data_IF_634257593506
#
_entry.id   IF_634257593506
#
_cell.length_a   1.000
_cell.length_b   1.000
_cell.length_c   1.000
_cell.angle_alpha   90.00
_cell.angle_beta   90.00
_cell.angle_gamma   90.00
#
_symmetry.space_group_name_H-M   'P 1'
#
loop_
_entity.id
_entity.type
_entity.pdbx_description
1 polymer ?
#
# COMPACT_ATOMS: atom_id res chain seq x y z
N UNK A 1 -48.74 -14.71 15.09
CA UNK A 1 -48.59 -15.52 14.05
C UNK A 1 -47.73 -14.68 12.92
N UNK A 2 -46.70 -14.99 12.50
CA UNK A 2 -46.09 -14.34 11.59
C UNK A 2 -46.63 -14.90 10.57
N UNK A 3 -46.70 -14.23 9.33
CA UNK A 3 -47.58 -14.45 7.76
C UNK A 3 -45.58 -14.76 6.71
N UNK A 4 -45.32 -15.76 6.45
CA UNK A 4 -44.23 -16.27 6.20
C UNK A 4 -44.66 -16.96 5.06
N UNK A 5 -45.77 -16.17 3.88
CA UNK A 5 -45.36 -16.59 2.72
C UNK A 5 -44.55 -16.33 1.88
N UNK A 6 -44.44 -17.70 0.76
CA UNK A 6 -43.01 -17.31 0.14
C UNK A 6 -42.40 -15.86 -0.37
N UNK A 7 -41.12 -15.59 0.24
CA UNK A 7 -40.47 -14.09 -0.69
C UNK A 7 -40.45 -13.64 -1.47
N UNK A 8 -41.44 -12.72 -2.30
CA UNK A 8 -41.60 -12.30 -3.83
C UNK A 8 -39.77 -12.21 -4.09
N UNK A 9 -39.99 -12.37 -5.24
CA UNK A 9 -38.71 -11.92 -6.60
C UNK A 9 -38.09 -10.57 -6.46
N UNK A 10 -38.73 -9.97 -5.78
CA UNK A 10 -38.54 -8.67 -5.50
C UNK A 10 -37.77 -8.45 -4.54
N UNK A 11 -37.65 -9.55 -3.22
CA UNK A 11 -37.60 -9.38 -1.61
C UNK A 11 -35.92 -9.90 -1.90
N UNK A 12 -36.13 -11.04 -2.88
CA UNK A 12 -34.83 -12.18 -3.09
C UNK A 12 -33.56 -11.09 -3.92
N UNK A 13 -34.03 -10.56 -5.46
CA UNK A 13 -33.31 -9.55 -5.60
C UNK A 13 -32.77 -8.48 -4.62
N UNK A 14 -33.90 -8.12 -3.41
CA UNK A 14 -33.10 -7.28 -2.63
C UNK A 14 -31.68 -7.44 -1.51
N UNK A 15 -32.23 -8.76 -1.25
CA UNK A 15 -31.95 -9.29 -0.26
C UNK A 15 -30.21 -9.79 -0.93
N UNK A 16 -30.05 -10.62 -2.00
CA UNK A 16 -29.14 -10.84 -3.25
C UNK A 16 -28.21 -9.86 -2.95
N UNK A 17 -28.78 -8.34 -3.09
CA UNK A 17 -28.18 -6.98 -3.07
C UNK A 17 -27.38 -6.38 -2.11
N UNK A 18 -28.58 -6.47 -1.00
CA UNK A 18 -27.97 -5.72 -0.25
C UNK A 18 -26.61 -6.86 1.03
N UNK A 19 -26.84 -7.91 0.08
CA UNK A 19 -25.89 -9.83 0.36
C UNK A 19 -24.30 -8.64 -0.39
N UNK A 20 -24.03 -8.94 -1.57
CA UNK A 20 -23.33 -8.75 -2.42
C UNK A 20 -22.46 -7.01 -1.66
N UNK A 21 -23.54 -6.07 -1.53
CA UNK A 21 -22.89 -4.89 -1.07
C UNK A 21 -22.52 -4.65 0.38
N UNK A 22 -22.54 -6.52 1.48
CA UNK A 22 -22.24 -6.46 2.45
C UNK A 22 -20.73 -7.26 2.04
N UNK A 23 -20.89 -8.17 1.29
CA UNK A 23 -19.35 -8.76 0.85
C UNK A 23 -18.35 -8.07 -0.26
N UNK A 24 -19.01 -6.91 -0.49
CA UNK A 24 -18.73 -5.62 -1.19
C UNK A 24 -18.22 -4.50 -1.00
N UNK A 25 -18.89 -4.60 0.32
CA UNK A 25 -18.77 -3.61 1.85
C UNK A 25 -17.28 -4.00 1.99
N UNK A 26 -16.20 -3.69 1.23
CA UNK A 26 -14.52 -3.72 1.93
C UNK A 26 -15.35 -2.61 3.35
N UNK A 27 -15.37 -3.18 4.38
CA UNK A 27 -15.46 -3.41 5.34
C UNK A 27 -14.35 -2.50 5.97
N UNK A 28 -14.31 -1.36 6.30
CA UNK A 28 -13.41 0.11 6.68
C UNK A 28 -12.78 -1.04 7.77
N UNK A 29 -12.47 -2.42 7.90
CA UNK A 29 -11.69 -2.85 8.91
C UNK A 29 -10.52 -2.58 9.22
N UNK A 30 -11.28 -1.62 10.82
CA UNK A 30 -9.57 -1.05 11.32
C UNK A 30 -8.65 -2.11 11.82
N UNK A 31 -7.50 -1.28 11.16
CA UNK A 31 -5.74 -2.10 11.77
C UNK A 31 -5.71 -2.32 12.96
N UNK A 32 -5.69 -3.62 12.80
CA UNK A 32 -5.12 -4.48 14.49
C UNK A 32 -3.69 -3.49 15.01
N UNK A 33 -3.63 -3.41 15.88
CA UNK A 33 -2.10 -2.61 16.23
C UNK A 33 -1.48 -3.16 15.98
N UNK A 34 -0.84 -4.68 15.93
CA UNK A 34 0.27 -5.24 15.47
C UNK A 34 0.30 -5.26 13.48
N UNK A 35 -0.57 -4.62 13.17
CA UNK A 35 -0.68 -4.26 11.12
C UNK A 35 -0.34 -2.25 11.81
N UNK A 36 -0.53 -2.01 12.40
CA UNK A 36 -0.26 -0.74 12.74
C UNK A 36 1.43 -0.71 12.61
N UNK A 37 1.75 -1.29 13.60
CA UNK A 37 3.03 -1.31 13.94
C UNK A 37 4.24 -1.33 13.09
N UNK A 38 3.59 -2.91 12.71
CA UNK A 38 4.30 -3.40 11.34
C UNK A 38 4.00 -2.53 10.05
N UNK A 39 3.13 -1.30 10.05
CA UNK A 39 2.96 -0.73 8.93
C UNK A 39 4.36 0.36 9.39
N UNK A 40 4.41 1.15 10.53
CA UNK A 40 4.96 2.14 11.29
C UNK A 40 6.49 1.61 11.14
N UNK A 41 6.66 0.18 11.09
CA UNK A 41 8.40 -0.03 10.80
C UNK A 41 8.38 -0.29 9.52
N UNK A 42 7.93 -0.59 8.57
CA UNK A 42 8.35 -0.13 7.18
C UNK A 42 8.43 0.84 6.77
N UNK A 43 7.41 2.19 7.22
CA UNK A 43 7.83 3.26 6.60
C UNK A 43 9.08 3.67 7.49
N UNK A 44 10.04 3.49 8.21
CA UNK A 44 10.84 3.67 9.07
C UNK A 44 12.34 2.86 8.00
N UNK A 45 11.78 2.00 8.13
CA UNK A 45 12.95 1.15 7.39
C UNK A 45 12.94 1.90 6.07
N UNK A 46 12.23 2.19 4.94
CA UNK A 46 12.01 2.59 4.03
C UNK A 46 12.59 3.71 3.50
N UNK A 47 12.09 4.75 5.20
CA UNK A 47 12.80 6.33 5.26
C UNK A 47 14.28 6.44 5.24
N UNK A 48 14.67 5.23 6.54
CA UNK A 48 16.02 5.22 6.67
C UNK A 48 16.39 4.82 5.11
N UNK A 49 16.55 3.59 4.34
CA UNK A 49 16.83 3.34 3.24
C UNK A 49 16.87 4.87 1.98
N UNK A 50 16.03 5.44 2.10
CA UNK A 50 16.12 6.65 0.99
C UNK A 50 17.09 7.91 1.45
N UNK A 51 17.09 7.80 3.01
CA UNK A 51 18.08 8.80 3.59
C UNK A 51 19.49 8.32 3.37
N UNK A 52 19.70 7.27 3.04
CA UNK A 52 21.05 6.30 2.74
C UNK A 52 21.07 6.72 1.27
N UNK A 53 20.57 6.82 0.55
CA UNK A 53 20.69 7.01 -1.02
C UNK A 53 20.81 8.46 -1.04
N UNK A 54 20.20 9.14 -0.30
CA UNK A 54 20.39 10.32 -0.41
C UNK A 54 21.81 11.19 -0.01
N UNK A 55 22.18 10.25 0.54
CA UNK A 55 23.47 10.31 1.63
C UNK A 55 24.91 10.41 0.37
N UNK A 56 24.77 8.68 -0.31
CA UNK A 56 25.33 8.85 -0.71
C UNK A 56 25.42 9.22 -2.14
N UNK A 57 23.76 9.79 -2.79
CA UNK A 57 24.03 10.88 -3.69
C UNK A 57 24.71 11.95 -3.82
N UNK A 58 24.65 12.62 -2.78
CA UNK A 58 25.46 13.73 -2.02
C UNK A 58 26.84 14.10 -2.64
N UNK A 59 27.28 12.67 -1.98
CA UNK A 59 28.63 12.42 -1.94
C UNK A 59 29.20 12.02 -3.70
N UNK A 60 28.77 11.35 -4.63
CA UNK A 60 28.53 10.82 -5.96
C UNK A 60 28.61 12.16 -6.47
N UNK A 61 27.96 13.24 -6.76
CA UNK A 61 27.59 14.20 -6.90
C UNK A 61 29.01 15.34 -6.94
N UNK A 62 29.43 15.17 -5.48
CA UNK A 62 30.91 15.99 -5.22
C UNK A 62 31.55 15.75 -5.67
N UNK A 63 31.89 13.84 -6.07
CA UNK A 63 32.84 13.99 -6.98
C UNK A 63 32.68 13.45 -8.54
N UNK A 64 31.82 14.55 -9.35
CA UNK A 64 31.46 13.79 -10.33
C UNK A 64 32.17 14.81 -10.99
N UNK A 65 33.05 15.07 -12.49
CA UNK A 65 33.44 15.64 -13.26
C UNK A 65 32.93 16.69 -14.37
N UNK A 66 31.82 15.90 -15.02
CA UNK A 66 30.80 16.81 -15.58
C UNK A 66 29.51 16.56 -15.67
N UNK A 67 28.65 17.46 -16.07
CA UNK A 67 27.45 17.35 -16.18
C UNK A 67 26.42 16.09 -16.43
N UNK A 68 26.91 15.47 -17.65
CA UNK A 68 26.76 14.39 -18.15
C UNK A 68 26.22 13.13 -16.95
N UNK A 69 27.50 13.28 -16.41
CA UNK A 69 27.50 12.59 -14.91
C UNK A 69 26.96 12.72 -13.49
N UNK A 70 26.34 14.17 -13.84
CA UNK A 70 25.27 14.29 -12.39
C UNK A 70 24.00 14.01 -13.23
N UNK A 71 24.00 14.23 -14.12
CA UNK A 71 22.29 13.91 -14.92
C UNK A 71 22.53 12.71 -14.51
N UNK A 72 23.06 11.86 -15.45
CA UNK A 72 23.08 10.26 -15.01
C UNK A 72 23.02 9.88 -13.14
N UNK A 73 23.87 10.66 -12.40
CA UNK A 73 23.70 10.31 -11.10
C UNK A 73 22.02 10.55 -10.88
N UNK A 74 21.44 11.86 -11.12
CA UNK A 74 20.06 11.98 -10.74
C UNK A 74 19.06 11.04 -11.26
N UNK A 75 19.03 10.72 -12.36
CA UNK A 75 18.24 9.44 -13.28
C UNK A 75 18.02 8.45 -12.31
N UNK A 76 19.17 8.27 -11.70
CA UNK A 76 19.65 6.58 -11.13
C UNK A 76 18.67 6.91 -9.75
N UNK A 77 19.19 8.17 -8.83
CA UNK A 77 18.49 8.33 -7.80
C UNK A 77 17.05 8.66 -7.48
N UNK A 78 16.56 8.91 -8.66
CA UNK A 78 15.29 9.24 -8.79
C UNK A 78 14.44 7.91 -9.15
N UNK A 79 15.30 7.03 -10.04
CA UNK A 79 14.39 5.52 -10.39
C UNK A 79 14.53 4.68 -8.73
N UNK A 80 15.54 4.64 -8.32
CA UNK A 80 15.50 4.43 -7.09
C UNK A 80 14.45 4.34 -5.48
N UNK A 81 14.77 5.30 -5.64
CA UNK A 81 13.16 6.41 -4.87
C UNK A 81 12.08 5.61 -5.46
N UNK A 82 12.18 5.64 -6.63
CA UNK A 82 10.97 5.22 -6.77
C UNK A 82 10.57 3.74 -7.23
N UNK A 83 11.40 3.04 -7.04
CA UNK A 83 11.59 1.58 -7.05
C UNK A 83 11.26 1.41 -5.21
N UNK A 84 12.10 1.95 -4.60
CA UNK A 84 11.72 2.15 -2.90
C UNK A 84 10.46 2.45 -2.64
N UNK A 85 9.75 3.13 -3.25
CA UNK A 85 8.54 3.69 -2.91
C UNK A 85 7.33 2.73 -2.97
N UNK A 86 7.66 2.13 -4.34
CA UNK A 86 6.63 1.26 -4.93
C UNK A 86 6.76 -0.28 -3.63
N UNK A 87 7.89 -0.68 -3.26
CA UNK A 87 8.47 -1.84 -2.67
C UNK A 87 8.24 -1.58 -1.03
N UNK A 88 7.76 -0.49 -0.27
CA UNK A 88 7.43 0.05 0.38
C UNK A 88 5.78 -0.06 0.28
N UNK A 89 4.88 0.81 -0.53
CA UNK A 89 3.98 0.08 -0.76
C UNK A 89 2.91 -1.10 -0.97
N UNK A 90 3.74 -1.90 -1.66
CA UNK A 90 3.77 -3.49 -1.68
C UNK A 90 3.57 -3.90 -0.25
N UNK A 91 4.28 -4.14 0.67
CA UNK A 91 4.56 -4.19 1.42
C UNK A 91 4.10 -3.89 2.50
N UNK A 92 3.40 -2.50 2.61
CA UNK A 92 2.18 -1.81 3.14
C UNK A 92 0.50 -2.66 2.76
N UNK A 93 0.98 -2.60 1.45
CA UNK A 93 -0.60 -3.56 1.08
C UNK A 93 -0.44 -4.63 1.36
N UNK A 94 0.50 -5.47 1.69
CA UNK A 94 0.44 -6.82 1.89
C UNK A 94 0.20 -6.77 3.67
N UNK A 95 0.45 -6.17 4.33
CA UNK A 95 0.46 -5.95 5.81
C UNK A 95 -1.17 -5.53 5.71
N UNK A 96 -1.83 -4.96 5.15
CA UNK A 96 -3.39 -4.22 4.86
C UNK A 96 -3.65 -5.96 4.38
N UNK A 97 -3.43 -6.37 3.97
CA UNK A 97 -4.44 -7.73 3.22
C UNK A 97 -4.92 -8.93 4.31
N UNK A 98 -5.87 -9.19 4.52
CA UNK A 98 -6.41 -9.97 5.14
C UNK A 98 -5.50 -11.24 4.66
N UNK A 99 -5.04 -11.97 6.01
CA UNK A 99 -4.41 -12.81 5.20
C UNK A 99 -5.33 -14.16 5.22
N UNK A 100 -5.41 -14.54 3.95
CA UNK A 100 -6.27 -15.71 3.88
C UNK A 100 -5.56 -16.79 3.74
N UNK A 101 -6.12 -17.68 5.20
CA UNK A 101 -5.52 -18.78 5.89
C UNK A 101 -6.57 -19.76 5.01
#
# INVERSE_FOLDING_TARGET
MANEGPKSAYELAMERLRQKDKEESVEDRPLSEEQKAAIAEVRQFFTAKSAELDILHRAAIAGAKSHEEIEHLNDNLRRDKERLAGDRDRKIAQIRSPQSS
#
